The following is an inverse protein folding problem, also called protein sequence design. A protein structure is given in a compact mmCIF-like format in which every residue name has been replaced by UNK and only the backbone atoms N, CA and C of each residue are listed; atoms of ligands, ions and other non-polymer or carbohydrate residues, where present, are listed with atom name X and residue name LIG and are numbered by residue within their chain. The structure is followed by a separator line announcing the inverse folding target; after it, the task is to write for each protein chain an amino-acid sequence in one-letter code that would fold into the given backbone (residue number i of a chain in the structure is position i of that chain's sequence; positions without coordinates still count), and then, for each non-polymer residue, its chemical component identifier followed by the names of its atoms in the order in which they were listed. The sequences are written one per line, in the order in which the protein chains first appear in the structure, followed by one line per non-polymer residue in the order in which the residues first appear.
data_IF_102087568556
#
_entry.id   IF_102087568556
#
_cell.length_a   1.000
_cell.length_b   1.000
_cell.length_c   1.000
_cell.angle_alpha   90.00
_cell.angle_beta   90.00
_cell.angle_gamma   90.00
#
_symmetry.space_group_name_H-M   'P 1'
#
loop_
_entity.id
_entity.type
_entity.pdbx_description
1 polymer ?
#
# COMPACT_ATOMS: atom_id res chain seq x y z
N UNK A 1 -30.23 18.15 11.78
CA UNK A 1 -31.05 17.41 11.34
C UNK A 1 -31.36 17.27 10.02
N UNK A 2 -31.22 16.57 8.85
CA UNK A 2 -32.01 16.41 7.13
C UNK A 2 -32.94 15.34 8.03
N UNK A 3 -34.29 15.38 7.73
CA UNK A 3 -35.34 14.98 8.10
C UNK A 3 -35.26 14.06 7.06
N UNK A 4 -35.42 12.53 7.31
CA UNK A 4 -35.82 11.56 6.03
C UNK A 4 -36.77 11.66 5.23
N UNK A 5 -37.52 12.59 5.15
CA UNK A 5 -38.97 12.80 4.51
C UNK A 5 -37.97 14.04 3.12
N UNK A 6 -37.02 14.92 3.67
CA UNK A 6 -36.12 15.43 2.25
C UNK A 6 -35.48 14.47 1.82
N UNK A 7 -34.82 13.46 2.53
CA UNK A 7 -33.97 12.91 1.84
C UNK A 7 -34.73 11.36 0.84
N UNK A 8 -35.78 11.12 0.95
CA UNK A 8 -36.89 9.99 1.10
C UNK A 8 -37.99 10.79 -0.22
N UNK A 9 -38.13 11.93 -0.32
CA UNK A 9 -38.87 12.41 -1.15
C UNK A 9 -38.51 13.84 -2.04
N UNK A 10 -37.24 14.29 -1.82
CA UNK A 10 -36.38 14.86 -2.48
C UNK A 10 -35.81 14.33 -3.73
N UNK A 11 -35.28 15.42 -4.66
CA UNK A 11 -34.48 14.84 -6.27
C UNK A 11 -33.04 15.29 -5.27
N UNK A 12 -32.53 14.84 -4.20
CA UNK A 12 -31.46 14.96 -3.91
C UNK A 12 -30.59 13.70 -3.39
N UNK A 13 -29.34 13.99 -4.54
CA UNK A 13 -28.31 12.87 -4.03
C UNK A 13 -27.11 13.42 -3.74
N UNK A 14 -26.87 12.65 -2.04
CA UNK A 14 -25.96 12.60 -1.33
C UNK A 14 -24.85 11.51 -1.68
N UNK A 15 -23.85 12.49 -1.98
CA UNK A 15 -22.26 11.39 -1.79
C UNK A 15 -21.44 12.22 -0.61
N UNK A 16 -21.19 10.89 0.19
CA UNK A 16 -19.62 10.98 1.28
C UNK A 16 -18.61 10.98 0.63
N UNK A 17 -17.56 11.45 0.80
CA UNK A 17 -16.19 10.45 0.91
C UNK A 17 -15.55 10.96 1.71
N UNK A 18 -14.57 9.92 2.08
CA UNK A 18 -13.14 10.30 2.54
C UNK A 18 -12.26 9.29 3.06
N UNK A 19 -10.91 9.96 3.29
CA UNK A 19 -9.59 8.94 2.81
C UNK A 19 -9.50 8.49 4.41
N UNK A 20 -10.15 8.74 5.58
CA UNK A 20 -9.52 7.74 6.84
C UNK A 20 -10.52 6.92 6.71
N UNK A 21 -10.17 5.74 6.75
CA UNK A 21 -11.02 4.20 6.51
C UNK A 21 -11.63 4.50 7.66
N UNK A 22 -10.57 4.17 8.94
CA UNK A 22 -11.12 4.11 10.28
C UNK A 22 -12.51 5.33 11.00
N UNK A 23 -12.04 6.10 10.26
CA UNK A 23 -13.49 7.32 10.44
C UNK A 23 -14.34 6.64 10.32
N UNK A 24 -14.52 6.59 8.43
CA UNK A 24 -15.23 6.25 7.56
C UNK A 24 -16.72 5.09 7.81
N UNK A 25 -15.62 3.73 8.59
CA UNK A 25 -16.58 3.13 8.90
C UNK A 25 -16.72 2.94 10.51
N UNK A 26 -16.25 3.78 11.32
CA UNK A 26 -16.74 3.39 12.70
C UNK A 26 -17.42 4.43 13.20
N UNK A 27 -17.48 6.25 12.58
CA UNK A 27 -18.52 6.97 12.72
C UNK A 27 -19.13 7.99 11.77
N UNK A 28 -19.01 7.24 10.76
CA UNK A 28 -20.01 7.58 8.99
C UNK A 28 -20.63 6.49 9.04
N UNK A 29 -20.29 5.39 9.05
CA UNK A 29 -21.13 4.02 8.81
C UNK A 29 -21.43 3.53 10.26
N UNK A 30 -20.67 3.34 10.85
CA UNK A 30 -20.79 2.44 12.24
C UNK A 30 -22.75 2.23 12.91
N UNK A 31 -22.93 1.74 14.00
CA UNK A 31 -23.90 0.86 14.38
C UNK A 31 -24.50 2.53 14.91
N UNK A 32 -23.70 3.58 15.55
CA UNK A 32 -24.33 4.45 16.54
C UNK A 32 -24.12 6.02 15.42
N UNK A 33 -24.00 5.66 14.46
CA UNK A 33 -24.30 6.84 12.90
C UNK A 33 -25.83 7.26 12.93
N UNK A 34 -25.94 8.76 12.58
CA UNK A 34 -27.23 8.68 11.67
C UNK A 34 -27.88 8.00 10.30
N UNK A 35 -26.38 7.59 10.23
CA UNK A 35 -26.43 6.83 8.56
C UNK A 35 -26.13 5.66 8.72
N UNK A 36 -26.59 5.12 9.60
CA UNK A 36 -26.34 3.46 9.66
C UNK A 36 -27.92 2.88 9.21
N UNK A 37 -27.36 2.50 8.05
CA UNK A 37 -28.67 1.21 7.66
C UNK A 37 -29.01 2.53 6.41
N UNK A 38 -28.43 3.78 6.62
CA UNK A 38 -29.13 4.58 5.47
C UNK A 38 -28.77 4.53 3.89
N UNK A 39 -27.47 4.26 4.19
CA UNK A 39 -26.73 4.19 2.61
C UNK A 39 -27.28 3.25 1.47
N UNK A 40 -27.34 3.69 0.38
CA UNK A 40 -28.09 3.45 -0.90
C UNK A 40 -26.45 2.24 -2.11
N UNK A 41 -25.52 2.59 -1.41
CA UNK A 41 -24.35 2.50 -2.31
C UNK A 41 -22.87 2.35 -1.48
N UNK A 42 -22.16 1.92 -1.82
CA UNK A 42 -20.60 1.78 -1.50
C UNK A 42 -19.89 1.69 -1.72
N UNK A 43 -19.36 2.59 -2.61
CA UNK A 43 -17.69 2.45 -3.38
C UNK A 43 -16.75 2.38 -2.43
N UNK A 44 -15.68 1.43 -2.55
CA UNK A 44 -14.65 1.37 -1.72
C UNK A 44 -13.09 1.51 -2.84
N UNK A 45 -12.97 2.95 -2.85
CA UNK A 45 -11.72 3.14 -4.23
C UNK A 45 -10.60 2.82 -3.82
N UNK A 46 -10.27 1.64 -4.59
CA UNK A 46 -8.81 0.78 -4.29
C UNK A 46 -7.34 1.50 -5.47
N UNK A 47 -6.37 1.65 -4.97
CA UNK A 47 -5.00 1.92 -6.02
C UNK A 47 -5.52 1.83 -7.33
N UNK A 48 -4.78 1.94 -8.52
CA UNK A 48 -4.44 1.77 -9.65
C UNK A 48 -3.79 0.66 -9.80
N UNK A 49 -4.20 -0.41 -10.80
CA UNK A 49 -3.06 -1.33 -10.94
C UNK A 49 -2.45 -1.26 -12.23
N UNK A 50 -1.73 -1.68 -12.09
CA UNK A 50 -0.18 -1.56 -13.24
C UNK A 50 -0.68 -0.79 -14.69
N UNK A 51 -1.49 -1.50 -15.07
CA UNK A 51 -2.75 -1.19 -16.39
C UNK A 51 -2.84 0.21 -16.68
N UNK A 52 -3.57 0.65 -15.68
CA UNK A 52 -4.18 1.88 -15.21
C UNK A 52 -3.11 3.04 -14.98
N UNK A 53 -1.58 2.63 -13.79
CA UNK A 53 -1.07 3.45 -13.60
C UNK A 53 -0.24 3.59 -14.91
N UNK A 54 0.39 2.70 -15.73
CA UNK A 54 1.16 2.88 -16.69
C UNK A 54 0.59 3.91 -17.96
N UNK A 55 -0.64 4.36 -17.86
CA UNK A 55 -1.09 5.93 -18.45
C UNK A 55 -0.65 6.95 -17.99
N UNK A 56 0.06 7.07 -16.75
CA UNK A 56 0.47 8.53 -16.03
C UNK A 56 1.79 8.41 -16.55
N UNK A 57 2.14 7.85 -17.32
CA UNK A 57 4.13 7.43 -17.26
C UNK A 57 4.85 7.08 -19.16
N UNK A 58 3.31 8.04 -19.73
CA UNK A 58 3.45 7.65 -21.50
C UNK A 58 4.99 7.70 -22.13
N UNK A 59 5.83 8.78 -21.48
CA UNK A 59 7.37 9.76 -21.96
C UNK A 59 8.28 7.76 -21.40
N UNK A 60 7.78 6.84 -20.88
CA UNK A 60 8.67 6.13 -20.29
C UNK A 60 8.83 4.71 -20.89
N UNK A 61 10.06 3.55 -21.10
CA UNK A 61 9.62 2.19 -21.65
C UNK A 61 9.18 1.60 -20.64
N UNK A 62 8.57 0.33 -20.97
CA UNK A 62 7.61 -0.75 -20.44
C UNK A 62 8.29 -1.16 -18.85
N UNK A 63 9.69 -1.56 -18.89
CA UNK A 63 10.57 -1.70 -18.08
C UNK A 63 10.36 -0.64 -17.02
N UNK A 64 10.66 0.96 -17.19
CA UNK A 64 11.14 1.97 -16.40
C UNK A 64 9.29 2.43 -15.79
N UNK A 65 8.36 2.16 -16.72
CA UNK A 65 6.87 2.07 -16.20
C UNK A 65 7.01 0.98 -14.86
N UNK A 66 7.43 0.08 -15.42
CA UNK A 66 7.35 -1.11 -14.51
C UNK A 66 8.33 -0.98 -12.58
N UNK A 67 9.16 -0.35 -12.92
CA UNK A 67 9.90 0.11 -12.12
C UNK A 67 9.34 1.25 -11.34
N UNK A 68 8.68 2.24 -12.09
CA UNK A 68 8.01 3.63 -11.36
C UNK A 68 7.06 3.11 -10.63
N UNK A 69 5.91 1.88 -11.07
CA UNK A 69 4.82 1.70 -10.44
C UNK A 69 5.82 0.85 -8.64
N UNK A 70 6.52 0.34 -9.00
CA UNK A 70 7.24 -0.34 -7.70
C UNK A 70 7.51 0.82 -6.79
N UNK A 71 7.89 1.61 -7.01
CA UNK A 71 8.05 2.97 -6.29
C UNK A 71 6.87 3.46 -5.82
N UNK A 72 5.96 4.18 -6.52
CA UNK A 72 4.74 5.12 -6.45
C UNK A 72 3.72 4.65 -6.11
N UNK A 73 3.20 3.18 -6.50
CA UNK A 73 2.42 2.33 -6.39
C UNK A 73 1.26 2.74 -6.88
N UNK A 74 0.28 2.59 -7.46
CA UNK A 74 -1.04 2.97 -7.70
C UNK A 74 -2.10 3.84 -7.18
N UNK A 75 -1.77 5.02 -6.22
CA UNK A 75 -2.50 6.19 -5.67
C UNK A 75 -2.32 7.49 -6.71
N UNK A 76 -3.20 7.93 -7.46
CA UNK A 76 -3.29 8.99 -8.73
C UNK A 76 -2.48 9.95 -8.09
N UNK A 77 -2.29 10.56 -7.03
CA UNK A 77 -1.62 11.58 -6.25
C UNK A 77 -0.18 11.35 -6.33
N UNK A 78 0.37 10.58 -6.22
CA UNK A 78 1.55 9.97 -6.10
C UNK A 78 2.05 9.59 -7.88
N UNK A 79 1.58 9.24 -8.31
CA UNK A 79 1.55 9.03 -9.32
C UNK A 79 1.53 10.38 -10.28
N UNK A 80 1.03 11.85 -10.14
CA UNK A 80 1.09 12.61 -10.58
C UNK A 80 2.85 13.69 -9.91
N UNK A 81 3.31 12.57 -9.39
CA UNK A 81 4.79 13.17 -8.78
C UNK A 81 5.82 12.95 -10.15
N UNK A 82 5.31 11.97 -10.76
CA UNK A 82 6.36 11.39 -11.92
C UNK A 82 6.63 12.81 -12.92
N UNK A 83 7.63 12.81 -12.99
CA UNK A 83 8.00 14.13 -14.20
C UNK A 83 8.54 13.00 -15.49
N UNK A 84 8.11 12.74 -16.81
CA UNK A 84 8.17 12.70 -17.66
C UNK A 84 9.46 12.86 -18.27
N UNK A 85 10.05 14.33 -17.90
CA UNK A 85 11.25 14.83 -18.83
C UNK A 85 12.65 14.30 -17.91
N UNK A 86 12.40 13.16 -16.73
CA UNK A 86 13.62 12.77 -16.31
C UNK A 86 13.67 11.67 -16.20
N UNK A 87 14.43 11.36 -16.09
CA UNK A 87 15.28 9.44 -15.90
C UNK A 87 14.40 9.15 -14.58
N UNK A 88 14.30 7.62 -14.35
CA UNK A 88 13.73 7.09 -13.34
C UNK A 88 15.01 7.21 -11.87
N UNK A 89 15.90 7.53 -12.03
CA UNK A 89 16.67 7.99 -11.12
C UNK A 89 16.40 9.55 -10.18
N UNK A 90 16.03 10.05 -11.27
CA UNK A 90 15.86 11.95 -11.07
C UNK A 90 14.68 11.74 -10.10
N UNK A 91 13.60 10.92 -11.16
CA UNK A 91 12.34 11.10 -10.35
C UNK A 91 12.63 10.72 -8.96
N UNK A 92 13.30 9.47 -8.47
CA UNK A 92 13.17 8.63 -7.36
C UNK A 92 14.12 9.61 -6.17
N UNK A 93 15.22 10.37 -7.12
CA UNK A 93 15.69 11.04 -5.87
C UNK A 93 14.99 12.41 -5.83
N UNK A 94 14.47 13.25 -6.19
CA UNK A 94 13.14 13.67 -6.48
C UNK A 94 12.17 13.56 -5.32
N UNK A 95 11.42 12.68 -5.58
CA UNK A 95 10.76 12.21 -4.87
C UNK A 95 10.90 11.79 -3.61
N UNK A 96 11.65 11.37 -3.18
CA UNK A 96 11.86 10.46 -2.09
C UNK A 96 13.00 10.34 -1.56
N UNK A 97 14.42 11.29 -1.75
CA UNK A 97 15.51 11.36 -1.31
C UNK A 97 15.96 13.16 -0.84
N UNK A 98 14.96 13.78 -1.51
CA UNK A 98 14.84 15.67 -1.02
C UNK A 98 13.60 15.48 0.42
N UNK A 99 14.86 16.03 1.34
CA UNK A 99 14.00 16.67 2.65
C UNK A 99 12.40 17.27 2.62
N UNK A 100 12.57 18.06 1.56
CA UNK A 100 11.31 19.07 1.36
C UNK A 100 10.44 18.67 0.52
N UNK A 101 10.61 17.42 -0.40
CA UNK A 101 9.71 16.42 -1.13
C UNK A 101 8.64 15.63 -0.87
N UNK A 102 6.98 15.87 -1.14
CA UNK A 102 6.06 15.40 -0.73
C UNK A 102 5.83 13.95 -0.18
N UNK A 103 6.94 13.02 -1.16
CA UNK A 103 6.70 11.17 -0.75
C UNK A 103 7.89 11.26 0.23
N UNK A 104 8.48 12.10 1.07
CA UNK A 104 9.39 12.06 1.90
C UNK A 104 9.10 11.57 3.24
N UNK A 105 8.03 12.07 3.58
CA UNK A 105 7.28 11.85 4.96
C UNK A 105 6.01 11.63 5.03
N UNK A 106 5.25 11.51 3.62
CA UNK A 106 4.31 11.00 3.39
C UNK A 106 3.35 9.84 3.82
N UNK A 107 4.25 8.16 4.09
CA UNK A 107 4.36 7.29 4.48
C UNK A 107 3.94 6.99 6.50
N UNK A 108 4.51 7.99 6.75
CA UNK A 108 4.15 8.57 8.31
C UNK A 108 3.34 9.64 8.68
N UNK A 109 2.89 10.70 7.73
CA UNK A 109 1.81 11.05 7.79
C UNK A 109 0.68 10.30 8.24
N UNK A 110 0.89 9.69 7.59
CA UNK A 110 -0.60 8.53 6.62
C UNK A 110 -1.39 7.81 7.67
N UNK A 111 0.37 6.84 8.13
CA UNK A 111 0.15 6.58 9.96
C UNK A 111 0.04 6.96 10.55
N UNK A 112 0.26 8.64 10.87
CA UNK A 112 -0.08 9.02 12.32
C UNK A 112 -1.78 9.54 11.93
N UNK A 113 -2.43 9.68 11.09
CA UNK A 113 -3.66 10.06 10.82
C UNK A 113 -4.61 8.35 11.12
N UNK A 114 -4.12 7.23 11.19
CA UNK A 114 -4.59 5.84 11.26
C UNK A 114 -4.39 5.84 12.81
N UNK A 115 -3.72 5.73 13.53
CA UNK A 115 -3.27 5.57 14.60
C UNK A 115 -3.00 5.72 15.79
N UNK A 116 -3.37 5.41 17.03
CA UNK A 116 -2.76 6.39 18.19
C UNK A 116 -1.28 6.24 18.86
N UNK A 117 -0.68 4.92 17.74
CA UNK A 117 0.75 4.72 18.47
C UNK A 117 1.76 4.08 17.46
N UNK A 118 1.77 5.88 16.55
CA UNK A 118 2.20 5.48 15.31
C UNK A 118 3.85 4.94 15.00
N UNK A 119 4.59 5.41 16.33
CA UNK A 119 6.15 4.42 16.20
C UNK A 119 5.70 2.83 16.24
N UNK A 120 5.14 2.34 17.06
CA UNK A 120 5.21 0.44 17.50
C UNK A 120 4.44 -0.38 15.71
N UNK A 121 3.86 0.76 15.47
CA UNK A 121 3.21 0.71 14.06
C UNK A 121 4.40 0.67 13.09
N UNK A 122 5.02 2.09 12.67
CA UNK A 122 6.17 1.85 12.05
C UNK A 122 7.32 0.86 12.25
N UNK A 123 7.97 0.41 13.43
CA UNK A 123 8.42 -0.78 13.49
C UNK A 123 8.14 -1.92 12.81
N UNK A 124 6.70 -2.18 12.95
CA UNK A 124 6.35 -3.76 12.54
C UNK A 124 6.48 -3.11 10.97
N UNK A 125 5.63 -2.21 9.72
CA UNK A 125 5.88 -2.05 9.06
C UNK A 125 7.57 -1.73 8.77
N UNK A 126 8.75 -1.41 8.68
CA UNK A 126 9.49 -1.36 8.52
C UNK A 126 10.59 -3.07 9.35
N UNK A 127 10.26 -3.71 10.28
CA UNK A 127 10.21 -4.89 9.72
C UNK A 127 10.16 -5.96 8.72
N UNK A 128 8.56 -5.60 8.32
CA UNK A 128 8.38 -6.28 7.36
C UNK A 128 9.05 -5.65 6.23
N UNK A 129 9.77 -4.51 5.78
CA UNK A 129 10.00 -4.35 4.71
C UNK A 129 11.70 -4.58 4.38
N UNK A 130 11.91 -4.96 5.97
CA UNK A 130 13.23 -5.31 6.10
C UNK A 130 13.43 -7.15 5.88
N UNK A 131 12.09 -7.81 5.69
CA UNK A 131 12.21 -9.08 5.39
C UNK A 131 11.85 -10.07 6.49
N UNK A 132 11.34 -9.54 7.57
CA UNK A 132 10.91 -9.95 8.51
C UNK A 132 9.43 -10.56 8.25
N UNK A 133 8.77 -11.59 7.90
CA UNK A 133 7.78 -11.56 7.44
C UNK A 133 6.36 -12.29 8.34
N UNK A 134 7.01 -13.30 8.97
CA UNK A 134 6.36 -13.94 10.18
C UNK A 134 6.49 -13.01 11.59
N UNK A 135 5.09 -13.64 12.26
CA UNK A 135 4.31 -12.74 13.08
C UNK A 135 6.11 -12.99 14.59
N UNK A 136 6.07 -14.25 15.08
CA UNK A 136 7.15 -14.30 15.69
C UNK A 136 8.89 -13.48 15.35
N UNK A 137 8.74 -13.33 13.81
CA UNK A 137 9.91 -12.75 13.74
C UNK A 137 9.90 -11.28 14.06
N UNK A 138 8.79 -10.83 13.27
CA UNK A 138 8.49 -9.46 13.50
C UNK A 138 8.11 -9.02 14.99
N UNK A 139 7.83 -9.62 16.39
CA UNK A 139 7.66 -9.44 17.54
C UNK A 139 9.38 -9.87 18.10
N UNK A 140 9.88 -10.67 17.79
CA UNK A 140 11.51 -10.63 17.88
C UNK A 140 12.07 -9.23 17.87
N UNK A 141 11.96 -8.93 16.29
CA UNK A 141 12.94 -7.76 16.06
C UNK A 141 12.31 -6.45 16.78
N UNK A 142 10.78 -6.44 16.78
CA UNK A 142 10.65 -5.12 17.47
C UNK A 142 10.69 -4.75 19.07
N UNK A 143 11.00 -6.39 19.28
CA UNK A 143 10.98 -6.49 21.21
C UNK A 143 9.72 -6.10 21.53
N UNK A 144 8.62 -6.53 21.27
CA UNK A 144 7.15 -6.17 21.48
C UNK A 144 6.98 -7.84 22.08
N UNK A 145 5.90 -7.84 23.20
CA UNK A 145 4.90 -9.12 23.00
C UNK A 145 4.31 -9.67 22.08
N UNK A 146 4.34 -10.75 21.63
CA UNK A 146 3.59 -11.23 20.53
C UNK A 146 2.24 -11.06 20.51
N UNK A 147 1.60 -11.37 21.99
CA UNK A 147 0.13 -11.19 21.08
C UNK A 147 -0.27 -10.11 21.26
N UNK A 148 1.07 -8.87 21.84
CA UNK A 148 0.83 -7.40 21.53
C UNK A 148 0.83 -6.84 19.94
N UNK A 149 2.16 -7.49 19.56
CA UNK A 149 2.15 -7.53 18.19
C UNK A 149 1.30 -8.31 17.17
N UNK A 150 0.90 -9.16 17.46
CA UNK A 150 -0.22 -9.68 16.60
C UNK A 150 -1.50 -8.77 16.55
N UNK A 151 -2.11 -8.12 17.85
CA UNK A 151 -3.21 -6.86 17.71
C UNK A 151 -2.78 -5.75 16.65
N UNK A 152 -1.28 -5.22 16.88
CA UNK A 152 -0.96 -4.15 15.84
C UNK A 152 -0.90 -4.53 14.60
N UNK A 153 -0.36 -5.93 14.11
CA UNK A 153 -0.24 -6.34 13.05
C UNK A 153 -2.27 -6.65 12.43
N UNK A 154 -2.98 -6.88 13.18
CA UNK A 154 -4.18 -7.16 12.63
C UNK A 154 -4.74 -6.02 12.83
N UNK A 155 -4.77 -5.01 12.83
CA UNK A 155 -5.20 -3.50 12.50
C UNK A 155 -4.26 -2.67 11.48
N UNK A 156 -3.03 -3.21 11.29
CA UNK A 156 -2.23 -2.74 10.23
C UNK A 156 -3.06 -3.60 8.86
N UNK A 157 -3.71 -5.00 9.25
CA UNK A 157 -4.35 -5.30 8.06
C UNK A 157 -5.82 -4.73 7.71
N UNK A 158 -6.61 -4.80 8.71
CA UNK A 158 -7.26 -3.85 8.36
C UNK A 158 -8.09 -2.23 8.04
N UNK A 159 -6.88 -1.78 8.02
CA UNK A 159 -6.43 -0.77 7.45
C UNK A 159 -5.37 -0.83 6.27
N UNK A 160 -5.56 -2.23 5.77
CA UNK A 160 -5.31 -2.91 4.47
C UNK A 160 -3.59 -1.58 3.52
N UNK A 161 -2.48 -1.69 4.99
CA UNK A 161 -1.36 -1.55 4.85
C UNK A 161 -0.76 -2.42 4.83
N UNK A 162 -0.44 -3.42 5.61
CA UNK A 162 -0.18 -4.62 5.39
C UNK A 162 -1.32 -5.87 5.34
N UNK A 163 -0.83 -6.86 4.60
CA UNK A 163 -1.77 -8.38 4.11
C UNK A 163 -1.26 -9.40 4.46
N UNK A 164 -1.93 -10.41 5.39
CA UNK A 164 -1.67 -11.83 5.34
C UNK A 164 -1.76 -12.14 4.40
N UNK A 165 -0.43 -13.10 3.88
CA UNK A 165 -1.03 -14.13 3.10
C UNK A 165 -0.07 -15.73 3.44
N UNK A 166 -0.88 -16.61 2.84
CA UNK A 166 -0.87 -17.85 3.42
C UNK A 166 -1.09 -19.20 1.90
N UNK A 167 0.01 -20.00 2.28
CA UNK A 167 0.24 -20.63 0.42
C UNK A 167 -1.19 -21.04 0.07
N UNK A 168 -0.69 -21.35 -1.28
CA UNK A 168 -1.84 -21.52 -1.76
C UNK A 168 -2.35 -22.64 -1.58
N UNK A 169 -3.58 -23.09 -1.44
CA UNK A 169 -4.24 -24.41 -1.07
C UNK A 169 -4.29 -24.66 0.81
N UNK A 170 -3.37 -23.43 1.68
CA UNK A 170 -3.33 -24.15 2.67
C UNK A 170 -4.60 -23.74 3.26
N UNK A 171 -4.45 -23.91 4.83
CA UNK A 171 -6.00 -23.41 5.80
C UNK A 171 -5.20 -21.82 6.12
N UNK A 172 -6.48 -21.50 6.47
CA UNK A 172 -5.90 -19.96 7.13
C UNK A 172 -5.39 -19.60 8.56
N UNK A 173 -5.39 -20.88 9.11
CA UNK A 173 -4.40 -21.44 10.24
C UNK A 173 -3.06 -22.03 10.45
N UNK A 174 -2.39 -21.98 8.80
CA UNK A 174 -1.37 -22.27 8.52
C UNK A 174 -0.55 -21.49 9.44
N UNK A 175 0.39 -22.26 10.17
CA UNK A 175 1.79 -21.86 10.99
C UNK A 175 2.99 -21.18 10.02
N UNK A 176 2.46 -21.32 8.63
CA UNK A 176 3.46 -20.89 6.84
C UNK A 176 3.00 -19.60 6.78
N UNK A 177 2.30 -18.91 7.48
CA UNK A 177 1.29 -17.48 7.57
C UNK A 177 2.67 -16.39 7.42
N UNK A 178 2.81 -16.06 6.64
CA UNK A 178 3.54 -14.15 6.06
C UNK A 178 2.61 -13.13 6.09
N UNK A 179 3.24 -12.39 6.28
CA UNK A 179 3.13 -11.14 6.16
C UNK A 179 3.78 -9.59 4.87
N UNK A 180 2.53 -9.14 4.07
CA UNK A 180 3.43 -8.25 3.30
C UNK A 180 3.12 -6.80 3.20
N UNK A 181 3.80 -6.12 2.82
CA UNK A 181 3.30 -4.70 2.54
C UNK A 181 2.25 -4.75 1.24
N UNK A 182 1.14 -4.01 1.49
CA UNK A 182 0.25 -4.03 0.36
C UNK A 182 0.32 -3.09 -0.65
N UNK A 183 0.56 -1.85 -0.14
CA UNK A 183 0.54 -0.02 -0.94
C UNK A 183 2.60 -0.24 -1.66
N UNK A 184 2.94 -0.27 -2.72
CA UNK A 184 4.23 -0.68 -3.01
C UNK A 184 4.77 1.10 -2.61
N UNK A 185 3.96 2.28 -2.69
CA UNK A 185 5.35 3.50 -2.02
C UNK A 185 5.37 3.35 -0.40
N UNK A 186 4.90 2.89 0.13
CA UNK A 186 4.85 2.40 1.75
C UNK A 186 6.24 1.74 1.94
N UNK A 187 5.87 0.03 1.12
CA UNK A 187 7.05 -0.75 0.83
C UNK A 187 8.24 -0.06 0.30
N UNK A 188 8.25 0.75 -0.61
CA UNK A 188 10.14 1.65 -1.13
C UNK A 188 10.02 2.57 -0.33
N UNK A 189 9.27 2.79 0.42
CA UNK A 189 9.61 3.97 1.27
C UNK A 189 10.13 3.65 2.51
N UNK A 190 9.85 2.45 3.61
CA UNK A 190 9.90 1.71 4.30
C UNK A 190 11.38 1.00 4.20
N UNK A 191 11.64 0.63 3.25
CA UNK A 191 12.79 -0.11 2.55
C UNK A 191 14.13 0.88 2.74
N UNK A 192 13.93 1.88 1.88
CA UNK A 192 15.07 2.99 0.83
C UNK A 192 14.93 3.88 1.82
N UNK A 193 13.88 4.62 1.94
CA UNK A 193 13.82 5.85 2.50
C UNK A 193 14.21 6.07 4.25
N UNK A 194 13.50 5.20 4.93
CA UNK A 194 13.16 4.99 6.22
C UNK A 194 14.11 4.69 7.02
N UNK A 195 14.87 3.22 6.23
CA UNK A 195 16.12 2.99 6.66
C UNK A 195 17.24 3.67 6.67
N UNK A 196 17.56 4.79 5.99
CA UNK A 196 18.51 5.71 5.09
C UNK A 196 18.01 7.04 5.74
N UNK A 197 17.16 7.50 6.55
CA UNK A 197 16.71 8.96 7.03
C UNK A 197 17.77 9.99 7.28
N UNK A 198 18.61 9.36 8.02
CA UNK A 198 19.89 10.01 8.27
C UNK A 198 20.87 10.16 7.49
N UNK A 199 21.52 9.63 6.77
CA UNK A 199 22.30 9.62 5.27
C UNK A 199 21.64 10.63 4.36
N UNK A 200 19.98 10.99 4.65
CA UNK A 200 19.50 11.46 3.66
C UNK A 200 19.48 13.00 4.08
N UNK A 201 19.01 12.82 5.34
CA UNK A 201 18.93 14.75 6.55
C UNK A 201 20.54 15.14 6.37
N UNK A 202 21.63 14.36 5.96
CA UNK A 202 22.54 14.80 5.93
C UNK A 202 23.44 15.10 4.91
N UNK A 203 22.49 15.33 3.56
CA UNK A 203 22.84 15.34 2.02
C UNK A 203 23.63 14.05 1.33
N UNK A 204 23.79 12.96 2.16
CA UNK A 204 24.09 11.53 1.08
C UNK A 204 23.34 11.34 0.29
N UNK A 205 22.30 11.83 -0.54
CA UNK A 205 21.20 11.44 -0.83
C UNK A 205 21.85 10.50 -2.34
N UNK A 206 23.24 10.75 -3.07
CA UNK A 206 23.54 10.27 -4.21
C UNK A 206 24.44 9.02 -3.59
N UNK A 207 24.74 8.87 -2.40
CA UNK A 207 25.01 7.56 -1.78
C UNK A 207 24.12 6.65 -1.65
N UNK A 208 22.88 7.10 -1.11
CA UNK A 208 21.76 6.20 -1.25
C UNK A 208 21.20 5.28 -2.39
N UNK A 209 21.13 6.35 -2.82
CA UNK A 209 20.86 5.58 -4.41
C UNK A 209 22.07 4.54 -4.62
N UNK A 210 23.26 4.78 -5.07
CA UNK A 210 24.52 4.28 -6.07
C UNK A 210 24.36 3.27 -4.78
N UNK A 211 24.31 2.87 -3.52
CA UNK A 211 24.72 2.03 -2.79
C UNK A 211 23.74 1.20 -2.18
N UNK A 212 22.46 1.69 -1.91
CA UNK A 212 21.35 0.99 -1.21
C UNK A 212 20.23 0.99 -1.96
N UNK A 213 19.87 1.65 -2.92
CA UNK A 213 18.61 1.78 -3.49
C UNK A 213 19.18 0.46 -5.26
N UNK A 214 19.55 1.32 -6.03
CA UNK A 214 20.31 0.99 -7.64
C UNK A 214 20.73 -0.62 -7.13
N UNK A 215 21.53 -1.10 -6.43
CA UNK A 215 22.04 -2.36 -6.61
C UNK A 215 20.74 -3.68 -5.90
N UNK A 216 19.85 -3.10 -5.10
CA UNK A 216 18.89 -3.68 -4.55
C UNK A 216 17.76 -3.84 -5.57
N UNK A 217 17.64 -2.59 -6.34
CA UNK A 217 16.05 -2.57 -6.99
C UNK A 217 15.56 -3.83 -7.83
N UNK A 218 16.62 -4.31 -8.46
CA UNK A 218 16.14 -5.49 -9.41
C UNK A 218 14.94 -6.92 -8.39
N UNK A 219 15.95 -7.37 -7.16
CA UNK A 219 15.43 -8.19 -6.49
C UNK A 219 14.38 -7.20 -5.47
N UNK A 220 14.15 -6.12 -5.43
CA UNK A 220 12.91 -5.61 -5.14
C UNK A 220 11.55 -5.62 -5.71
N UNK A 221 11.79 -5.89 -7.07
CA UNK A 221 11.21 -5.49 -7.80
C UNK A 221 10.39 -7.26 -8.35
N UNK A 222 10.77 -8.13 -7.93
CA UNK A 222 10.12 -9.41 -7.54
C UNK A 222 8.93 -10.04 -7.78
N UNK A 223 8.55 -9.22 -6.07
CA UNK A 223 7.53 -8.99 -5.62
C UNK A 223 6.27 -7.84 -6.38
N UNK A 224 6.73 -7.29 -6.96
CA UNK A 224 5.77 -5.96 -7.77
C UNK A 224 5.78 -6.54 -8.94
N UNK A 225 6.41 -6.91 -9.98
CA UNK A 225 6.29 -8.15 -10.83
C UNK A 225 5.55 -9.01 -10.82
N UNK A 226 5.48 -10.05 -9.58
CA UNK A 226 4.64 -11.26 -9.63
C UNK A 226 3.35 -10.56 -9.23
N UNK A 227 3.62 -9.66 -8.44
CA UNK A 227 1.72 -8.79 -8.48
C UNK A 227 0.68 -8.34 -9.92
N UNK A 228 1.65 -7.94 -10.47
CA UNK A 228 1.35 -7.48 -11.71
C UNK A 228 1.05 -8.80 -12.53
N UNK A 229 1.26 -9.40 -12.87
CA UNK A 229 1.49 -11.12 -13.42
C UNK A 229 -0.21 -11.39 -12.88
N UNK A 230 0.03 -11.50 -11.73
CA UNK A 230 -0.95 -11.93 -10.90
C UNK A 230 -2.58 -11.09 -11.31
N UNK A 231 -2.12 -9.66 -11.21
CA UNK A 231 -3.69 -8.94 -11.71
C UNK A 231 -3.72 -8.58 -13.37
N UNK A 232 -2.73 -8.97 -13.97
CA UNK A 232 -3.39 -9.33 -15.18
C UNK A 232 -3.96 -10.69 -15.55
N UNK A 233 -3.42 -11.67 -15.09
CA UNK A 233 -4.24 -13.02 -15.05
C UNK A 233 -5.85 -12.89 -14.82
N UNK A 234 -5.58 -12.49 -13.68
CA UNK A 234 -6.94 -12.50 -12.67
C UNK A 234 -7.76 -11.69 -13.80
N UNK A 235 -7.11 -10.45 -13.82
CA UNK A 235 -8.03 -9.46 -15.69
C UNK A 235 -8.49 -10.27 -16.47
N UNK A 236 -7.44 -11.33 -17.36
CA UNK A 236 -7.65 -11.80 -18.26
C UNK A 236 -8.58 -13.04 -17.90
N UNK A 237 -8.92 -14.21 -17.16
CA UNK A 237 -9.90 -14.58 -16.10
C UNK A 237 -11.25 -14.30 -16.26
N UNK A 238 -11.25 -12.95 -15.62
CA UNK A 238 -12.91 -12.31 -15.38
C UNK A 238 -13.19 -12.09 -16.78
N UNK A 239 -12.71 -12.05 -18.18
CA UNK A 239 -12.97 -11.48 -19.55
C UNK A 239 -13.28 -13.24 -20.23
N UNK A 240 -12.91 -14.45 -19.63
CA UNK A 240 -13.08 -15.63 -20.58
C UNK A 240 -11.79 -15.80 -21.78
N UNK A 241 -10.71 -14.75 -21.26
CA UNK A 241 -9.88 -14.84 -22.41
C UNK A 241 -8.38 -16.14 -21.91
N UNK A 242 -8.65 -16.94 -20.64
CA UNK A 242 -7.64 -17.46 -20.53
C UNK A 242 -8.33 -19.02 -20.99
N UNK A 243 -7.31 -19.70 -21.20
CA UNK A 243 -7.67 -21.31 -22.24
C UNK A 243 -8.70 -22.23 -20.97
N UNK A 244 -7.85 -21.78 -19.66
CA UNK A 244 -8.73 -22.43 -18.26
C UNK A 244 -9.18 -21.15 -17.46
N UNK A 245 -10.22 -21.43 -16.78
CA UNK A 245 -10.74 -20.73 -16.09
C UNK A 245 -10.52 -21.12 -14.70
N UNK A 246 -10.05 -20.29 -14.05
CA UNK A 246 -9.81 -21.08 -12.04
C UNK A 246 -10.99 -20.11 -11.53
N UNK A 247 -10.98 -20.21 -10.43
CA UNK A 247 -11.76 -20.40 -9.06
C UNK A 247 -10.86 -18.87 -8.72
N UNK A 248 -9.61 -19.82 -7.96
CA UNK A 248 -7.95 -18.30 -7.54
C UNK A 248 -7.20 -18.77 -7.88
N UNK A 249 -5.75 -18.24 -7.60
CA UNK A 249 -4.81 -18.32 -7.57
C UNK A 249 -3.85 -17.48 -6.71
N UNK A 250 -2.68 -18.08 -6.48
CA UNK A 250 -1.82 -17.43 -5.16
C UNK A 250 -0.64 -18.52 -5.13
N UNK A 251 0.12 -17.77 -4.52
CA UNK A 251 1.29 -18.20 -3.86
C UNK A 251 1.87 -19.50 -3.58
N UNK A 252 2.98 -19.71 -3.74
CA UNK A 252 3.22 -21.71 -2.91
C UNK A 252 4.45 -20.67 -2.54
N UNK A 253 5.03 -21.39 -1.51
CA UNK A 253 6.26 -21.58 -0.79
C UNK A 253 6.83 -22.70 0.43
#
# INVERSE_FOLDING_TARGET
HLSDHKLTNGKMFLILSGSYMGFMEKEVLGSKSPLFGRRTAQLHMKPFTYQTSSKFMTGFSDEEKLMLYGAYGGTPLYLQQINEKESFEENIKRAYLKVTSYLYEEALLLLRQEVQEPGVYSAIIEAIASGYTKANEISTKIGEDSAKCLKYIKTLCELGIIHKEIPFGEKESSRRTIYGISDFMFRFWYRYVFANRTLIETGAQQAVWEKRIKPDYYSYMGLVFEKVCMDYLNAKNAKGELPILYTSIGRWW
#
